data_IF_611022466869
#
_entry.id   IF_611022466869
#
_cell.length_a   1.000
_cell.length_b   1.000
_cell.length_c   1.000
_cell.angle_alpha   90.00
_cell.angle_beta   90.00
_cell.angle_gamma   90.00
#
_symmetry.space_group_name_H-M   'P 1'
#
loop_
_entity.id
_entity.type
_entity.pdbx_description
1 polymer ?
#
# COMPACT_ATOMS: atom_id res chain seq x y z
N UNK A 1 -16.60 8.06 -11.71
CA UNK A 1 -17.49 9.31 -11.48
C UNK A 1 -18.57 8.96 -10.30
N UNK A 2 -18.71 8.60 -9.73
CA UNK A 2 -20.14 8.37 -8.52
C UNK A 2 -19.35 8.08 -7.28
N UNK A 3 -17.77 7.76 -7.32
CA UNK A 3 -17.47 7.85 -6.02
C UNK A 3 -16.54 9.34 -5.92
N UNK A 4 -16.13 9.63 -6.69
CA UNK A 4 -15.87 11.23 -6.75
C UNK A 4 -17.23 12.09 -6.32
N UNK A 5 -18.50 11.94 -6.18
CA UNK A 5 -18.97 13.10 -5.64
C UNK A 5 -19.07 12.46 -4.08
N UNK A 6 -18.34 11.66 -3.61
CA UNK A 6 -18.81 11.10 -2.33
C UNK A 6 -17.14 11.24 -1.92
N UNK A 7 -15.95 11.21 -2.40
CA UNK A 7 -14.83 11.20 -2.27
C UNK A 7 -13.82 12.48 -2.38
N UNK A 8 -14.43 13.46 -3.27
CA UNK A 8 -14.37 14.49 -4.03
C UNK A 8 -12.93 14.23 -5.32
N UNK A 9 -12.17 14.66 -5.92
CA UNK A 9 -11.92 14.50 -6.85
C UNK A 9 -10.68 13.79 -6.76
N UNK A 10 -10.62 12.69 -7.78
CA UNK A 10 -9.47 11.70 -8.21
C UNK A 10 -8.43 12.04 -8.25
N UNK A 11 -7.72 12.19 -7.29
CA UNK A 11 -5.70 12.38 -7.39
C UNK A 11 -5.23 11.97 -8.43
N UNK A 12 -4.75 12.55 -9.00
CA UNK A 12 -3.55 12.36 -10.62
C UNK A 12 -2.51 12.18 -10.07
N UNK A 13 -2.00 10.93 -9.94
CA UNK A 13 -0.81 10.07 -10.11
C UNK A 13 0.27 10.19 -10.98
N UNK A 14 0.82 9.36 -10.98
CA UNK A 14 2.31 9.24 -11.98
C UNK A 14 1.86 7.91 -12.78
N UNK A 15 0.22 7.50 -12.51
CA UNK A 15 -0.34 5.96 -13.25
C UNK A 15 -1.55 6.84 -13.65
N UNK A 16 -1.49 8.01 -14.43
CA UNK A 16 -3.03 8.90 -14.81
C UNK A 16 -3.85 9.36 -13.11
N UNK A 17 -5.13 9.76 -14.04
CA UNK A 17 -6.54 10.03 -12.58
C UNK A 17 -6.55 8.60 -12.43
N UNK A 18 -6.81 7.37 -13.21
CA UNK A 18 -7.21 5.94 -13.21
C UNK A 18 -6.77 4.93 -13.69
N UNK A 19 -5.90 4.28 -12.56
CA UNK A 19 -4.69 3.20 -13.07
C UNK A 19 -5.97 1.85 -13.95
N UNK A 20 -5.49 1.14 -14.87
CA UNK A 20 -6.08 0.16 -15.59
C UNK A 20 -5.22 -1.14 -15.35
N UNK A 21 -5.14 -2.33 -14.70
CA UNK A 21 -4.69 -3.40 -14.17
C UNK A 21 -5.41 -4.38 -15.14
N UNK A 22 -4.59 -4.73 -15.86
CA UNK A 22 -5.17 -5.93 -16.69
C UNK A 22 -3.98 -6.75 -17.22
N UNK A 23 -4.33 -7.88 -17.53
CA UNK A 23 -3.00 -8.80 -18.15
C UNK A 23 -2.83 -8.92 -19.66
N UNK A 24 -3.62 -7.91 -20.26
CA UNK A 24 -3.64 -8.10 -21.42
C UNK A 24 -2.48 -7.11 -22.01
N UNK A 25 -2.28 -6.35 -21.29
CA UNK A 25 -1.51 -4.50 -21.63
C UNK A 25 0.18 -4.79 -21.58
N UNK A 26 1.08 -3.62 -22.33
CA UNK A 26 2.25 -3.98 -21.27
C UNK A 26 1.82 -4.45 -20.19
N UNK A 27 3.12 -5.16 -19.63
CA UNK A 27 4.08 -5.20 -18.39
C UNK A 27 4.99 -4.02 -18.03
N UNK A 28 4.09 -3.62 -17.26
CA UNK A 28 5.24 -2.28 -16.87
C UNK A 28 5.71 -2.84 -15.27
N UNK A 29 5.14 -3.50 -14.33
CA UNK A 29 5.26 -3.95 -13.02
C UNK A 29 4.28 -5.71 -12.82
N UNK A 30 4.89 -6.30 -11.69
CA UNK A 30 4.15 -6.98 -10.94
C UNK A 30 2.53 -7.29 -10.70
N UNK A 31 1.95 -6.26 -10.75
CA UNK A 31 0.31 -5.91 -10.71
C UNK A 31 -0.15 -6.46 -12.20
N UNK A 32 0.49 -6.25 -13.26
CA UNK A 32 0.41 -6.78 -14.50
C UNK A 32 0.96 -7.97 -14.93
N UNK A 33 1.19 -8.51 -14.23
CA UNK A 33 1.72 -10.06 -14.06
C UNK A 33 0.57 -10.79 -13.33
N UNK A 34 0.35 -12.66 -13.68
CA UNK A 34 -0.47 -13.38 -12.86
C UNK A 34 0.38 -14.25 -11.49
N UNK A 35 1.33 -13.37 -11.64
CA UNK A 35 2.22 -13.29 -9.95
C UNK A 35 1.10 -12.91 -8.75
N UNK A 36 1.46 -13.78 -7.65
CA UNK A 36 1.20 -13.36 -6.25
C UNK A 36 1.85 -11.59 -6.15
N UNK A 37 1.27 -10.68 -5.45
CA UNK A 37 1.74 -9.05 -5.30
C UNK A 37 1.90 -9.58 -3.51
N UNK A 38 2.74 -8.85 -3.06
CA UNK A 38 3.29 -9.15 -1.80
C UNK A 38 2.65 -7.69 -1.03
N UNK A 39 2.06 -8.10 0.09
CA UNK A 39 1.80 -6.81 0.81
C UNK A 39 1.95 -5.64 1.15
N UNK A 40 1.54 -4.62 0.55
CA UNK A 40 2.18 -3.06 0.17
C UNK A 40 1.36 -2.18 0.37
N UNK A 41 1.89 -0.71 0.50
CA UNK A 41 1.10 0.46 0.42
C UNK A 41 1.65 0.67 -1.32
N UNK A 42 0.58 1.21 -1.89
CA UNK A 42 1.21 2.26 -3.16
C UNK A 42 2.04 3.44 -2.68
N UNK A 43 2.58 4.32 -3.41
CA UNK A 43 3.25 5.41 -3.75
C UNK A 43 3.56 5.63 -2.16
N UNK A 44 4.58 4.39 -2.07
CA UNK A 44 5.43 4.78 -0.95
C UNK A 44 6.82 6.08 -1.22
N UNK A 45 7.09 5.79 -2.32
CA UNK A 45 8.27 7.05 -3.02
C UNK A 45 7.57 8.63 -2.70
N UNK A 46 6.26 8.69 -2.73
CA UNK A 46 5.21 10.17 -2.27
C UNK A 46 5.65 10.63 -1.01
N UNK A 47 5.94 11.92 -1.15
CA UNK A 47 6.18 12.85 0.43
C UNK A 47 4.79 12.51 1.08
N UNK A 48 3.80 12.79 0.49
CA UNK A 48 2.62 13.00 0.85
C UNK A 48 1.93 11.74 0.08
N UNK A 49 1.68 10.42 0.44
CA UNK A 49 0.80 9.06 0.25
C UNK A 49 -0.46 9.23 0.00
N UNK A 50 -1.12 9.16 -1.22
CA UNK A 50 -2.72 9.04 -1.55
C UNK A 50 -3.21 8.94 -0.14
N UNK A 51 -4.53 8.66 0.68
CA UNK A 51 -4.87 8.43 2.00
C UNK A 51 -5.58 7.71 1.65
N UNK A 52 -6.73 7.57 0.39
CA UNK A 52 -7.41 6.58 0.14
C UNK A 52 -7.55 6.00 -0.97
N UNK A 53 -7.50 4.44 -1.50
CA UNK A 53 -7.47 4.12 -2.27
C UNK A 53 -8.79 3.21 -2.80
N UNK A 54 -9.28 3.11 -4.57
CA UNK A 54 -10.61 2.62 -4.78
C UNK A 54 -10.32 1.56 -5.52
N UNK A 55 -10.21 0.10 -5.40
CA UNK A 55 -10.24 -0.68 -6.30
C UNK A 55 -11.47 -1.42 -6.93
N UNK A 56 -11.59 -0.89 -7.76
CA UNK A 56 -12.37 -1.24 -8.49
C UNK A 56 -12.36 -2.51 -9.54
N UNK A 57 -13.20 -3.72 -9.22
CA UNK A 57 -12.95 -5.39 -10.34
C UNK A 57 -14.22 -4.80 -11.29
N UNK A 58 -13.54 -4.64 -12.69
CA UNK A 58 -14.10 -4.87 -13.82
C UNK A 58 -14.62 -6.28 -14.02
N UNK A 59 -13.49 -7.18 -14.28
CA UNK A 59 -13.94 -8.41 -15.07
C UNK A 59 -13.14 -9.31 -13.74
N UNK A 60 -13.27 -10.66 -13.46
CA UNK A 60 -12.65 -11.35 -12.49
C UNK A 60 -13.32 -12.44 -12.88
N UNK A 61 -12.92 -13.06 -14.13
CA UNK A 61 -12.92 -14.17 -14.64
C UNK A 61 -12.28 -15.62 -14.14
N UNK A 62 -10.55 -15.43 -13.73
CA UNK A 62 -9.47 -16.14 -13.51
C UNK A 62 -10.15 -16.87 -12.29
N UNK A 63 -8.85 -17.83 -12.28
CA UNK A 63 -9.03 -18.84 -11.00
C UNK A 63 -7.93 -18.20 -10.20
N UNK A 64 -8.30 -18.03 -8.66
CA UNK A 64 -7.42 -17.78 -8.11
C UNK A 64 -7.39 -16.13 -7.88
N UNK A 65 -6.36 -15.33 -7.37
CA UNK A 65 -6.19 -13.99 -7.22
C UNK A 65 -6.66 -13.11 -6.34
N UNK A 66 -7.47 -14.24 -4.93
CA UNK A 66 -8.01 -13.35 -4.22
C UNK A 66 -6.80 -12.20 -3.67
N UNK A 67 -7.76 -10.92 -3.06
CA UNK A 67 -6.94 -9.85 -2.18
C UNK A 67 -6.63 -9.94 -1.16
N UNK A 68 -5.83 -9.90 -0.01
CA UNK A 68 -5.18 -10.12 1.13
C UNK A 68 -4.94 -8.20 1.34
N UNK A 69 -5.76 -8.23 2.77
CA UNK A 69 -5.83 -6.98 3.59
C UNK A 69 -5.31 -6.89 4.49
N UNK A 70 -4.49 -6.45 4.76
CA UNK A 70 -3.76 -6.34 6.82
C UNK A 70 -3.32 -5.32 7.51
N UNK A 71 -3.96 -5.30 8.26
CA UNK A 71 -4.06 -4.42 8.88
C UNK A 71 -3.09 -3.47 9.73
N UNK A 72 -2.00 -2.83 9.04
CA UNK A 72 -1.16 -2.01 9.60
C UNK A 72 -1.14 -1.37 10.58
N UNK A 73 -2.39 -0.78 11.25
CA UNK A 73 -2.28 -0.17 12.33
C UNK A 73 -2.13 -1.27 13.64
N UNK A 74 -2.91 -1.80 13.23
CA UNK A 74 -2.72 -3.37 14.28
C UNK A 74 -1.45 -3.95 14.48
N UNK A 75 -0.92 -3.66 13.89
CA UNK A 75 0.55 -4.51 13.79
C UNK A 75 1.38 -3.31 14.23
N UNK A 76 1.23 -1.82 14.24
CA UNK A 76 2.29 -0.91 14.97
C UNK A 76 1.97 -0.89 16.55
N UNK A 77 0.58 -1.14 16.62
CA UNK A 77 -0.18 -1.29 17.84
C UNK A 77 0.74 -2.06 18.98
N UNK A 78 0.32 -3.32 18.12
CA UNK A 78 0.85 -4.92 19.04
C UNK A 78 2.81 -4.53 19.24
N UNK A 79 3.45 -3.89 18.07
CA UNK A 79 4.79 -3.85 17.79
C UNK A 79 5.14 -2.96 19.37
N UNK A 80 4.14 -1.39 19.20
CA UNK A 80 4.40 -0.91 20.31
C UNK A 80 4.86 -1.59 21.96
N UNK A 81 3.34 -2.40 21.90
CA UNK A 81 3.29 -2.99 23.28
C UNK A 81 4.53 -4.43 23.33
N UNK A 82 4.59 -4.97 22.51
CA UNK A 82 5.84 -6.05 22.65
C UNK A 82 7.27 -5.64 22.43
N UNK A 83 7.33 -4.98 21.75
CA UNK A 83 8.73 -4.67 21.75
C UNK A 83 8.60 -2.81 21.09
N UNK A 84 9.04 -2.10 22.48
CA UNK A 84 9.21 -0.40 21.83
C UNK A 84 10.19 0.26 21.22
N UNK A 85 11.25 -0.52 21.45
CA UNK A 85 12.85 -0.19 21.15
C UNK A 85 12.61 -0.20 19.22
N UNK A 86 11.68 -1.62 18.74
CA UNK A 86 12.17 -1.64 17.43
C UNK A 86 10.74 -0.61 16.85
N UNK A 87 9.61 -0.43 17.35
CA UNK A 87 8.86 0.68 17.45
C UNK A 87 9.22 2.27 17.33
N UNK A 88 9.99 2.47 17.89
CA UNK A 88 10.95 3.61 17.97
C UNK A 88 11.86 3.95 17.07
N UNK A 89 12.55 2.64 16.98
CA UNK A 89 13.36 2.63 15.77
C UNK A 89 12.74 2.71 14.22
N UNK A 90 11.29 2.24 14.13
CA UNK A 90 11.10 2.08 12.73
C UNK A 90 9.85 3.46 12.94
N UNK A 91 9.69 4.66 13.82
CA UNK A 91 9.58 5.64 13.75
C UNK A 91 10.46 6.76 13.31
N UNK A 92 11.76 6.44 13.91
CA UNK A 92 12.90 7.69 13.92
C UNK A 92 13.65 7.20 12.30
N UNK A 93 13.88 6.06 12.00
CA UNK A 93 14.61 5.78 10.85
C UNK A 93 13.89 6.32 9.39
N UNK A 94 14.69 7.03 8.89
CA UNK A 94 14.22 7.16 7.58
C UNK A 94 14.83 6.39 6.59
N UNK A 95 13.63 5.78 5.85
CA UNK A 95 14.36 4.52 4.83
C UNK A 95 13.77 5.24 3.11
N UNK A 96 14.63 5.56 2.33
CA UNK A 96 14.25 5.73 1.24
C UNK A 96 13.74 4.90 0.48
N UNK A 97 12.38 5.37 -0.44
CA UNK A 97 11.81 4.63 -1.21
C UNK A 97 11.81 5.63 -2.64
N UNK A 98 11.88 4.79 -3.45
CA UNK A 98 12.08 5.78 -4.72
C UNK A 98 11.09 4.11 -5.83
N UNK A 99 10.27 4.96 -7.09
CA UNK A 99 9.65 4.94 -8.12
C UNK A 99 10.35 5.31 -9.34
N UNK A 100 10.74 4.67 -10.48
CA UNK A 100 10.77 5.41 -12.53
C UNK A 100 10.27 5.12 -13.21
N UNK A 101 10.56 5.16 -14.16
CA UNK A 101 10.47 4.86 -15.05
C UNK A 101 10.50 5.40 -16.35
N UNK A 102 10.16 5.11 -17.60
CA UNK A 102 11.24 5.88 -18.59
C UNK A 102 10.87 8.07 -18.29
N UNK A 103 9.90 8.27 -17.84
CA UNK A 103 9.51 9.82 -17.77
C UNK A 103 9.40 10.14 -16.56
N UNK A 104 9.23 9.49 -15.80
CA UNK A 104 8.98 10.03 -14.30
C UNK A 104 9.36 9.36 -12.98
N UNK A 105 10.36 10.04 -11.86
CA UNK A 105 10.66 9.50 -10.98
C UNK A 105 10.32 9.96 -9.61
N UNK A 106 10.00 9.18 -8.71
CA UNK A 106 9.38 9.90 -7.42
C UNK A 106 10.36 9.36 -6.66
N UNK A 107 10.68 10.25 -5.24
CA UNK A 107 11.89 9.70 -3.91
C UNK A 107 10.92 10.32 -2.65
N UNK A 108 11.51 9.86 -2.14
CA UNK A 108 11.23 10.33 -0.48
C UNK A 108 11.85 9.47 0.37
N UNK A 109 12.83 10.17 1.64
CA UNK A 109 12.65 9.66 2.75
C UNK A 109 12.05 9.56 3.77
N UNK A 110 11.59 8.37 4.38
CA UNK A 110 10.08 8.50 5.34
C UNK A 110 10.05 7.20 5.93
N UNK A 111 9.79 7.64 7.45
CA UNK A 111 9.72 6.21 8.49
C UNK A 111 8.67 5.35 7.99
N UNK A 112 8.67 4.47 8.59
CA UNK A 112 7.94 2.95 8.21
C UNK A 112 6.69 3.39 9.17
N UNK A 113 6.77 4.14 10.60
CA UNK A 113 5.64 4.28 11.36
C UNK A 113 5.45 5.98 11.26
N UNK A 114 4.60 6.32 11.07
CA UNK A 114 4.36 8.30 11.57
C UNK A 114 3.34 7.94 12.89
N UNK A 115 3.92 9.17 13.37
CA UNK A 115 3.10 8.92 14.45
C UNK A 115 2.87 10.94 14.46
N UNK A 116 1.30 11.44 14.86
CA UNK A 116 0.86 12.45 15.44
C UNK A 116 2.04 12.42 16.48
N UNK A 117 1.46 14.14 17.09
CA UNK A 117 2.53 14.57 18.39
C UNK A 117 1.73 13.69 19.85
N UNK A 118 0.29 13.42 19.74
CA UNK A 118 -0.47 12.80 20.70
C UNK A 118 -0.38 11.31 20.55
N UNK A 119 1.05 10.73 19.56
CA UNK A 119 1.27 9.30 19.83
C UNK A 119 0.60 8.34 18.89
N UNK A 120 -0.69 9.02 18.20
CA UNK A 120 -1.57 8.51 17.70
C UNK A 120 -0.74 7.93 16.10
N UNK A 121 -1.23 6.83 15.64
CA UNK A 121 -1.07 6.11 14.61
C UNK A 121 -1.31 6.99 13.46
N UNK A 122 -0.33 7.76 12.57
CA UNK A 122 -1.08 8.44 11.14
C UNK A 122 -0.59 7.43 9.59
N UNK A 123 0.27 7.38 9.92
CA UNK A 123 0.23 6.39 8.64
C UNK A 123 1.65 4.83 9.19
N UNK A 124 1.20 4.16 8.55
CA UNK A 124 2.20 2.91 8.38
C UNK A 124 2.72 2.49 6.86
N UNK A 125 4.01 3.23 6.18
CA UNK A 125 4.58 2.93 4.83
C UNK A 125 5.52 1.32 4.70
N UNK A 126 4.86 0.81 3.56
CA UNK A 126 5.84 -0.80 3.74
C UNK A 126 5.36 -0.88 2.02
N UNK A 127 6.88 -0.92 1.60
CA UNK A 127 6.86 -1.57 0.31
C UNK A 127 8.36 -1.86 0.04
N UNK A 128 8.48 -3.32 -0.42
CA UNK A 128 9.53 -3.83 -0.47
C UNK A 128 10.20 -3.60 -1.79
N UNK A 129 9.13 -3.48 -2.48
CA UNK A 129 9.10 -2.84 -4.04
C UNK A 129 10.27 -1.51 -4.43
N UNK A 130 9.93 -0.81 -3.61
CA UNK A 130 10.24 0.95 -3.72
C UNK A 130 11.31 1.34 -2.71
N UNK A 131 11.42 0.24 -1.70
CA UNK A 131 12.35 0.72 -0.77
C UNK A 131 13.83 0.47 -1.30
N UNK A 132 14.92 1.37 -0.89
CA UNK A 132 16.12 1.06 -1.63
C UNK A 132 17.07 0.86 -0.99
N UNK A 133 18.27 1.07 -1.58
CA UNK A 133 19.25 -0.14 -0.57
C UNK A 133 19.75 1.47 0.52
N UNK A 134 19.96 0.91 2.26
CA UNK A 134 20.21 1.89 2.82
C UNK A 134 22.17 1.66 3.20
N UNK A 135 22.57 2.71 2.91
CA UNK A 135 23.99 3.04 2.84
C UNK A 135 24.28 2.20 4.61
N UNK A 136 25.26 0.79 4.28
CA UNK A 136 25.41 -0.18 5.20
C UNK A 136 26.41 0.52 6.02
N UNK A 137 27.20 1.62 5.90
CA UNK A 137 28.10 2.11 7.00
C UNK A 137 27.40 2.87 8.13
N UNK A 138 26.08 3.14 8.27
CA UNK A 138 25.35 3.52 9.05
C UNK A 138 25.59 2.73 10.30
N UNK A 139 25.24 3.53 11.42
CA UNK A 139 26.00 2.58 12.68
C UNK A 139 24.43 1.91 13.03
N UNK A 140 23.33 2.40 12.54
CA UNK A 140 21.83 1.97 12.96
C UNK A 140 21.18 1.13 12.35
N UNK A 141 22.13 1.32 10.69
CA UNK A 141 21.42 -0.22 9.63
C UNK A 141 20.97 -1.36 10.15
N UNK A 142 21.91 -2.27 11.44
CA UNK A 142 22.01 -3.43 11.89
C UNK A 142 20.62 -3.52 12.51
N UNK A 143 20.51 -2.10 13.45
CA UNK A 143 18.95 -2.21 14.67
C UNK A 143 17.59 -2.07 13.68
N UNK A 144 17.74 -1.12 12.42
CA UNK A 144 16.39 -0.68 11.48
C UNK A 144 16.15 -2.31 10.90
N UNK A 145 17.53 -2.85 10.32
CA UNK A 145 17.11 -4.51 10.18
C UNK A 145 16.46 -4.93 10.60
N UNK A 146 16.56 -5.38 11.54
CA UNK A 146 15.89 -6.06 12.83
C UNK A 146 15.04 -5.65 12.87
N UNK A 147 14.32 -4.79 13.25
CA UNK A 147 13.48 -3.60 13.37
C UNK A 147 12.27 -4.15 12.60
N UNK A 148 12.90 -4.02 11.16
CA UNK A 148 11.88 -4.22 9.86
C UNK A 148 11.59 -6.06 9.79
N UNK A 149 12.54 -6.95 10.07
CA UNK A 149 12.21 -8.19 9.85
C UNK A 149 11.39 -8.56 10.55
N UNK A 150 10.74 -7.55 12.04
CA UNK A 150 9.66 -8.42 12.82
C UNK A 150 8.61 -7.54 12.14
N UNK A 151 8.57 -6.42 11.94
CA UNK A 151 7.31 -5.98 11.32
C UNK A 151 7.31 -6.64 9.84
N UNK A 152 7.96 -7.44 9.50
CA UNK A 152 8.11 -7.95 7.76
C UNK A 152 7.09 -9.21 8.13
N UNK A 153 7.53 -10.04 9.38
CA UNK A 153 7.46 -10.95 9.71
C UNK A 153 5.77 -11.11 10.44
N UNK A 154 5.59 -9.70 10.98
CA UNK A 154 3.69 -9.33 11.70
C UNK A 154 3.03 -9.39 10.36
N UNK A 155 3.35 -8.70 9.14
CA UNK A 155 2.96 -8.18 7.87
C UNK A 155 2.40 -9.67 7.61
N UNK A 156 3.23 -11.23 7.28
CA UNK A 156 2.52 -12.12 6.92
C UNK A 156 1.98 -12.97 7.74
N UNK A 157 2.14 -12.51 9.29
CA UNK A 157 0.85 -13.19 10.11
C UNK A 157 -0.44 -13.34 9.69
N UNK A 158 -0.82 -14.33 9.86
CA UNK A 158 -2.67 -14.64 9.53
C UNK A 158 -3.55 -13.41 10.30
N UNK A 159 -3.03 -13.72 11.69
CA UNK A 159 -3.75 -12.47 12.41
C UNK A 159 -3.82 -10.97 11.90
N UNK A 160 -3.17 -10.85 11.72
CA UNK A 160 -3.55 -9.41 10.54
C UNK A 160 -4.33 -9.25 9.36
N UNK A 161 -4.36 -10.39 9.01
CA UNK A 161 -4.52 -10.55 6.91
C UNK A 161 -6.21 -11.25 7.38
N UNK A 162 -6.94 -10.38 6.22
CA UNK A 162 -8.28 -10.90 6.09
C UNK A 162 -7.93 -11.14 4.33
N UNK A 163 -8.39 -12.63 4.02
CA UNK A 163 -8.38 -13.05 2.34
C UNK A 163 -9.85 -13.33 1.48
N UNK A 164 -10.29 -12.30 0.65
CA UNK A 164 -11.65 -12.30 -0.13
C UNK A 164 -11.23 -12.35 -1.20
N UNK A 165 -12.29 -12.72 -2.48
CA UNK A 165 -12.08 -12.46 -3.26
C UNK A 165 -13.31 -11.18 -4.15
N UNK A 166 -12.77 -10.36 -4.74
CA UNK A 166 -13.13 -9.28 -5.37
C UNK A 166 -14.06 -9.91 -6.97
N UNK A 167 -15.06 -9.94 -6.94
CA UNK A 167 -15.69 -10.43 -8.13
C UNK A 167 -15.84 -9.13 -9.18
N UNK A 168 -16.08 -9.22 -10.15
CA UNK A 168 -16.59 -8.47 -11.56
C UNK A 168 -17.85 -7.24 -10.75
N UNK A 169 -17.67 -6.21 -11.15
CA UNK A 169 -18.79 -5.01 -10.66
C UNK A 169 -18.25 -4.45 -8.94
N UNK A 170 -17.58 -5.09 -8.11
CA UNK A 170 -16.94 -4.67 -6.78
C UNK A 170 -16.12 -3.73 -6.55
N UNK A 171 -16.65 -3.00 -5.86
CA UNK A 171 -15.19 -1.97 -5.86
C UNK A 171 -14.91 -2.18 -3.83
N UNK A 172 -13.19 -2.53 -3.78
CA UNK A 172 -12.72 -2.42 -2.45
C UNK A 172 -12.26 -1.01 -1.92
N UNK A 173 -12.97 -0.30 -0.77
CA UNK A 173 -12.13 1.30 -0.42
C UNK A 173 -11.52 0.86 0.71
N UNK A 174 -10.14 0.99 0.77
CA UNK A 174 -9.11 0.97 1.75
C UNK A 174 -8.24 2.57 2.35
N UNK A 175 -8.71 2.82 3.32
CA UNK A 175 -7.47 3.77 4.10
C UNK A 175 -6.12 3.43 3.79
N UNK A 176 -5.63 3.91 2.76
CA UNK A 176 -3.94 3.43 2.16
C UNK A 176 -3.11 4.19 3.10
N UNK A 177 -3.09 4.63 4.26
CA UNK A 177 -2.53 5.25 5.31
C UNK A 177 -2.20 4.14 6.46
N UNK A 178 -3.20 3.31 6.32
CA UNK A 178 -3.89 2.25 7.44
C UNK A 178 -3.28 0.99 6.67
N UNK A 179 -3.61 0.65 5.94
CA UNK A 179 -3.71 -0.82 5.26
C UNK A 179 -2.96 -1.51 4.07
N UNK A 180 -2.35 -2.63 4.19
CA UNK A 180 -1.29 -3.08 3.27
C UNK A 180 -2.20 -3.79 2.02
N UNK A 181 -2.29 -3.63 0.81
CA UNK A 181 -3.17 -4.67 0.16
C UNK A 181 -2.03 -5.84 -0.45
N UNK A 182 -2.51 -6.69 -0.48
CA UNK A 182 -1.54 -8.19 -1.89
C UNK A 182 -2.69 -8.90 -2.49
N UNK A 183 -2.13 -9.80 -3.62
CA UNK A 183 -2.90 -10.43 -4.10
C UNK A 183 -2.26 -11.63 -4.73
N UNK A 184 -3.25 -13.07 -4.24
CA UNK A 184 -2.72 -14.32 -4.43
C UNK A 184 -1.99 -14.28 -6.12
N UNK A 185 -1.57 -14.92 -6.22
CA UNK A 185 -1.50 -15.76 -7.85
C UNK A 185 -2.70 -15.90 -8.61
N UNK A 186 -2.75 -16.00 -9.76
CA UNK A 186 -3.78 -16.43 -10.70
C UNK A 186 -3.43 -17.37 -11.41
N UNK A 187 -4.23 -18.08 -12.32
CA UNK A 187 -4.30 -18.69 -13.81
C UNK A 187 -4.96 -17.63 -14.56
N UNK A 188 -4.31 -17.31 -15.76
CA UNK A 188 -4.51 -16.34 -16.46
C UNK A 188 -5.66 -17.20 -17.70
N UNK A 189 -6.56 -17.49 -16.86
CA UNK A 189 -7.41 -18.08 -17.99
C UNK A 189 -8.39 -18.12 -18.56
N UNK A 190 -8.87 -16.64 -18.25
CA UNK A 190 -10.33 -15.60 -18.30
C UNK A 190 -9.55 -14.16 -18.34
N UNK A 191 -10.73 -13.61 -18.47
CA UNK A 191 -10.45 -12.14 -17.93
C UNK A 191 -10.66 -11.42 -16.82
N UNK A 192 -9.67 -10.46 -16.67
CA UNK A 192 -9.25 -9.86 -15.51
C UNK A 192 -9.00 -8.38 -15.44
N UNK A 193 -9.72 -7.42 -15.28
CA UNK A 193 -9.52 -6.01 -15.24
C UNK A 193 -9.94 -5.06 -13.79
N UNK A 194 -8.93 -4.77 -13.37
CA UNK A 194 -9.13 -3.63 -12.14
C UNK A 194 -8.90 -2.48 -12.59
N UNK A 195 -9.67 -1.58 -11.95
CA UNK A 195 -9.52 -0.23 -12.04
C UNK A 195 -8.78 0.19 -10.61
N UNK A 196 -7.53 0.81 -10.64
CA UNK A 196 -7.97 1.78 -9.25
C UNK A 196 -7.21 3.07 -9.59
N UNK A 197 -7.98 3.96 -8.24
CA UNK A 197 -8.04 5.01 -8.44
C UNK A 197 -7.72 5.71 -6.71
N UNK A 198 -7.02 6.92 -6.64
CA UNK A 198 -6.68 7.55 -5.54
C UNK A 198 -7.27 8.59 -5.19
N UNK A 199 -7.69 9.35 -3.83
CA UNK A 199 -8.28 10.46 -3.09
C UNK A 199 -7.28 10.40 -1.75
N UNK A 200 -6.99 11.61 -1.44
CA UNK A 200 -6.85 12.83 -0.23
C UNK A 200 -8.27 12.70 0.56
N UNK A 201 -7.33 12.32 1.71
CA UNK A 201 -8.68 12.34 3.08
C UNK A 201 -9.18 13.94 3.05
N UNK A 202 -8.78 14.78 3.15
CA UNK A 202 -9.26 16.33 3.42
C UNK A 202 -10.73 16.26 2.30
N UNK A 203 -10.34 15.84 1.13
CA UNK A 203 -11.31 15.61 0.23
C UNK A 203 -12.49 14.93 0.12
N UNK A 204 -12.05 13.69 1.30
CA UNK A 204 -13.06 12.49 1.47
C UNK A 204 -14.31 13.15 2.80
N UNK A 205 -13.57 14.26 3.74
CA UNK A 205 -13.92 13.80 5.09
C UNK A 205 -14.98 15.39 4.31
N UNK A 206 -14.62 16.38 3.50
CA UNK A 206 -15.59 17.62 3.32
C UNK A 206 -16.66 17.32 2.38
N UNK A 207 -16.94 16.11 1.86
CA UNK A 207 -18.00 15.32 1.26
C UNK A 207 -18.67 14.71 2.39
N UNK A 208 -18.50 14.38 3.25
CA UNK A 208 -18.94 13.23 4.13
C UNK A 208 -19.65 14.37 4.85
N UNK A 209 -19.89 15.58 4.97
CA UNK A 209 -20.42 16.72 5.88
C UNK A 209 -21.91 17.38 5.29
N UNK A 210 -22.55 16.02 4.74
CA UNK A 210 -24.10 16.87 4.36
C UNK A 210 -25.28 15.69 4.94
#
# INVERSE_FOLDING_TARGET
>A
ELLSKRFGPIHETLFERIHNVSVTGQVYNVAHTSKGLPPHNDFASYKSQPSVQALHMLENECEGGELIIVDGWEIVEDLRKDNPEYFNILKEFNVPFRQFDENNETYAEAPIIKCSSDGSVESFRFSNQLMQMIDPSREDVKSFYKAYHEVSTRVHDSKYRSTFRLNGGEVLIVASLRVLHARESFIPDGKRHLQDAYFVYDNALNNCVI
#
